data_IF_890292833683
#
_entry.id   IF_890292833683
#
_cell.length_a   1.000
_cell.length_b   1.000
_cell.length_c   1.000
_cell.angle_alpha   90.00
_cell.angle_beta   90.00
_cell.angle_gamma   90.00
#
_symmetry.space_group_name_H-M   'P 1'
#
loop_
_entity.id
_entity.type
_entity.pdbx_description
1 polymer ?
#
# COMPACT_ATOMS: atom_id res chain seq x y z
N UNK A 1 -6.74 4.52 10.22
CA UNK A 1 -6.61 6.16 9.11
C UNK A 1 -5.56 6.81 9.73
N UNK A 2 -5.03 6.68 11.09
CA UNK A 2 -4.22 7.38 11.89
C UNK A 2 -2.80 7.66 10.71
N UNK A 3 -2.27 6.28 10.41
CA UNK A 3 -1.14 6.17 9.52
C UNK A 3 -1.35 6.81 8.44
N UNK A 4 -2.07 6.46 7.45
CA UNK A 4 -2.50 7.88 6.58
C UNK A 4 -2.43 9.04 6.83
N UNK A 5 -2.58 9.50 8.01
CA UNK A 5 -2.46 11.09 8.19
C UNK A 5 -1.30 11.44 9.04
N UNK A 6 -0.85 10.55 9.74
CA UNK A 6 0.40 11.05 10.10
C UNK A 6 1.63 10.92 9.22
N UNK A 7 1.99 9.95 8.14
CA UNK A 7 2.85 9.85 7.58
C UNK A 7 3.18 9.31 6.01
N UNK A 8 1.52 9.42 5.80
CA UNK A 8 1.40 9.79 3.86
C UNK A 8 1.93 8.59 3.30
N UNK A 9 2.46 8.27 2.58
CA UNK A 9 3.13 7.47 1.58
C UNK A 9 2.40 6.68 0.57
N UNK A 10 2.94 5.96 -0.24
CA UNK A 10 2.19 5.35 -1.43
C UNK A 10 1.30 3.70 -1.10
N UNK A 11 0.11 3.15 -1.45
CA UNK A 11 -1.07 3.23 -0.96
C UNK A 11 -1.71 2.43 -1.76
N UNK A 12 -1.80 0.78 -2.22
CA UNK A 12 -2.31 0.42 -2.53
C UNK A 12 -3.87 -0.46 -2.60
N UNK A 13 -4.81 -0.89 -3.69
CA UNK A 13 -6.17 -1.08 -2.71
C UNK A 13 -7.08 -0.61 -1.99
N UNK A 14 -6.94 0.99 -1.96
CA UNK A 14 -7.46 2.42 -1.82
C UNK A 14 -6.88 3.57 -2.65
N UNK A 15 -8.17 4.34 -2.44
CA UNK A 15 -7.35 5.54 -3.37
C UNK A 15 -8.35 6.95 -2.00
N UNK A 16 -6.38 7.60 -1.74
CA UNK A 16 -6.43 8.42 -0.99
C UNK A 16 -7.08 9.84 -1.25
N UNK A 17 -8.12 11.02 -0.81
CA UNK A 17 -8.36 11.99 -1.52
C UNK A 17 -8.33 13.02 0.35
N UNK A 18 -7.65 14.44 -0.23
CA UNK A 18 -7.22 15.18 0.31
C UNK A 18 -6.04 14.58 1.62
N UNK A 19 -6.22 15.26 2.29
CA UNK A 19 -5.05 15.83 3.80
C UNK A 19 -5.68 15.88 4.82
N UNK A 20 -5.16 15.40 6.16
CA UNK A 20 -4.68 15.99 7.37
C UNK A 20 -6.52 15.70 7.56
N UNK A 21 -6.71 16.97 8.40
CA UNK A 21 -8.37 16.17 8.87
C UNK A 21 -9.29 16.33 7.45
N UNK A 22 -9.20 16.76 6.37
CA UNK A 22 -9.84 16.49 4.95
C UNK A 22 -10.32 14.88 4.50
N UNK A 23 -8.94 14.21 5.09
CA UNK A 23 -8.57 12.83 4.26
C UNK A 23 -9.96 11.96 4.40
N UNK A 24 -10.29 11.37 3.29
CA UNK A 24 -11.23 10.34 3.08
C UNK A 24 -10.84 9.65 2.08
N UNK A 25 -11.17 8.13 2.03
CA UNK A 25 -10.56 6.68 1.47
C UNK A 25 -11.77 6.14 0.96
N UNK A 26 -11.32 5.93 -0.85
CA UNK A 26 -12.69 5.25 -0.82
C UNK A 26 -11.71 3.73 -1.34
N UNK A 27 -12.36 2.58 -1.52
CA UNK A 27 -11.23 0.99 -1.55
C UNK A 27 -12.26 1.53 -2.89
N UNK A 28 -11.15 0.09 -3.79
CA UNK A 28 -11.06 0.11 -5.32
C UNK A 28 -12.04 -0.34 -5.93
N UNK A 29 -12.97 -0.62 -5.48
CA UNK A 29 -14.58 -0.90 -5.53
C UNK A 29 -15.62 0.24 -5.50
N UNK A 30 -14.79 1.60 -5.16
CA UNK A 30 -15.54 2.71 -5.00
C UNK A 30 -16.76 2.87 -3.87
N UNK A 31 -16.63 2.07 -3.21
CA UNK A 31 -17.28 2.04 -1.92
C UNK A 31 -16.27 2.50 -0.93
N UNK A 32 -17.04 3.78 0.36
CA UNK A 32 -16.21 4.33 1.20
C UNK A 32 -15.42 3.46 2.34
N UNK A 33 -14.30 3.70 2.91
CA UNK A 33 -13.38 2.82 3.82
C UNK A 33 -14.55 2.99 5.21
N UNK A 34 -15.15 2.22 5.89
CA UNK A 34 -16.17 1.58 6.80
C UNK A 34 -15.28 1.59 8.37
N UNK A 35 -14.59 2.69 8.97
CA UNK A 35 -13.76 3.00 10.25
C UNK A 35 -14.26 2.09 11.45
N UNK A 36 -14.91 1.20 11.19
CA UNK A 36 -15.53 -0.15 12.34
C UNK A 36 -15.02 -1.34 12.00
N UNK A 37 -14.93 -1.51 10.15
CA UNK A 37 -14.70 -3.12 9.70
C UNK A 37 -13.16 -2.77 9.95
N UNK A 38 -12.77 -4.63 10.25
CA UNK A 38 -11.64 -5.03 10.30
C UNK A 38 -10.75 -5.34 8.86
N UNK A 39 -9.54 -4.52 8.34
CA UNK A 39 -9.09 -4.78 6.85
C UNK A 39 -7.90 -5.30 7.42
N UNK A 40 -7.35 -6.41 6.24
CA UNK A 40 -5.87 -6.80 6.39
C UNK A 40 -5.39 -5.87 5.87
N UNK A 41 -3.49 -5.57 6.34
CA UNK A 41 -2.83 -4.46 5.51
C UNK A 41 -1.26 -5.26 5.34
N UNK A 42 -1.01 -5.14 4.05
CA UNK A 42 0.65 -5.88 4.11
C UNK A 42 1.32 -4.61 4.33
N UNK A 43 2.80 -4.92 4.76
CA UNK A 43 3.10 -4.06 4.82
C UNK A 43 4.56 -4.87 5.03
N UNK A 44 5.75 -3.64 5.11
CA UNK A 44 7.22 -4.36 5.26
C UNK A 44 7.54 -3.95 6.92
N UNK A 45 8.78 -4.75 7.14
CA UNK A 45 8.97 -5.14 8.73
C UNK A 45 9.17 -3.65 9.30
N UNK A 46 9.92 -2.85 8.16
CA UNK A 46 10.84 -1.44 8.88
C UNK A 46 9.27 -0.24 9.30
N UNK A 47 8.14 -0.64 8.34
CA UNK A 47 6.92 0.12 8.55
C UNK A 47 6.06 -0.72 9.60
N UNK A 48 5.99 -1.76 9.59
CA UNK A 48 5.23 -2.46 10.98
C UNK A 48 6.17 -2.29 12.12
N UNK A 49 7.83 -2.08 12.39
CA UNK A 49 8.35 -1.67 13.29
C UNK A 49 8.24 0.40 13.98
N UNK A 50 7.25 0.17 13.12
CA UNK A 50 7.29 2.11 13.39
C UNK A 50 8.18 2.87 12.74
N UNK A 51 8.97 2.59 12.21
CA UNK A 51 9.64 3.05 10.63
C UNK A 51 8.74 4.24 10.25
N UNK A 52 8.89 5.52 9.85
CA UNK A 52 8.29 6.63 9.73
C UNK A 52 7.48 6.80 10.50
N UNK A 53 7.22 6.69 11.49
CA UNK A 53 6.22 7.08 12.64
C UNK A 53 5.18 6.28 12.47
N UNK A 54 5.15 5.22 11.49
CA UNK A 54 3.58 4.71 11.63
C UNK A 54 3.46 3.70 12.87
N UNK A 55 1.90 3.04 12.79
CA UNK A 55 1.71 2.42 14.62
C UNK A 55 1.35 1.37 14.15
N UNK A 56 1.96 0.37 13.21
CA UNK A 56 1.28 -0.39 12.58
C UNK A 56 1.51 -1.91 13.91
N UNK A 57 2.35 -1.97 14.70
CA UNK A 57 3.05 -2.70 16.10
C UNK A 57 2.33 -2.69 17.18
N UNK A 58 1.59 -1.15 17.37
CA UNK A 58 1.00 -1.19 18.42
C UNK A 58 -0.95 -1.28 17.43
N UNK A 59 -1.21 -1.02 16.88
CA UNK A 59 -2.64 -0.99 16.20
C UNK A 59 -3.05 -3.01 16.39
N UNK A 60 -1.96 -3.71 15.88
CA UNK A 60 -1.81 -5.42 16.03
C UNK A 60 -0.72 -6.07 16.36
N UNK A 61 -0.42 -6.31 17.61
CA UNK A 61 0.83 -6.58 18.05
C UNK A 61 1.52 -7.77 17.67
N UNK A 62 0.14 -8.78 17.41
CA UNK A 62 0.41 -10.19 17.41
C UNK A 62 -0.16 -10.56 15.22
N UNK A 63 0.46 -9.33 14.76
CA UNK A 63 0.53 -9.69 13.04
C UNK A 63 1.50 -10.49 12.80
N UNK A 64 1.21 -11.04 11.98
CA UNK A 64 1.34 -12.24 10.58
C UNK A 64 2.96 -12.09 10.53
N UNK A 65 4.08 -12.09 10.46
CA UNK A 65 5.02 -12.21 9.43
C UNK A 65 5.21 -12.98 8.87
N UNK A 66 5.60 -12.80 7.36
CA UNK A 66 5.56 -13.63 6.29
C UNK A 66 6.76 -14.57 5.87
N UNK A 67 8.16 -13.80 6.61
CA UNK A 67 9.21 -13.91 6.58
C UNK A 67 9.66 -13.79 5.39
N UNK A 68 9.22 -13.35 4.41
CA UNK A 68 9.61 -13.08 2.56
C UNK A 68 9.71 -11.75 2.55
N UNK A 69 11.09 -11.51 2.36
CA UNK A 69 11.86 -10.31 1.95
C UNK A 69 11.15 -9.69 0.70
N UNK A 70 10.72 -8.51 1.17
CA UNK A 70 9.82 -7.54 0.15
C UNK A 70 10.06 -7.38 -1.28
N UNK A 71 11.21 -7.82 -1.78
CA UNK A 71 11.83 -7.70 -2.87
C UNK A 71 11.47 -9.09 -3.68
N UNK A 72 10.64 -9.98 -3.17
CA UNK A 72 11.26 -10.99 -3.87
C UNK A 72 9.27 -11.47 -4.71
N UNK A 73 8.55 -10.72 -3.56
CA UNK A 73 7.25 -10.69 -4.68
C UNK A 73 7.11 -9.35 -5.93
N UNK A 74 7.79 -9.11 -5.70
CA UNK A 74 7.88 -7.76 -6.72
C UNK A 74 8.90 -8.90 -8.05
N UNK A 75 10.15 -9.28 -7.89
CA UNK A 75 11.06 -10.13 -8.94
C UNK A 75 10.02 -11.31 -9.10
N UNK A 76 8.89 -11.95 -8.43
CA UNK A 76 8.36 -13.19 -8.94
C UNK A 76 7.02 -12.19 -9.67
N UNK A 77 6.66 -11.56 -9.30
CA UNK A 77 5.73 -10.69 -10.31
C UNK A 77 6.11 -10.14 -11.80
N UNK A 78 7.44 -9.37 -11.78
CA UNK A 78 8.32 -9.07 -12.77
C UNK A 78 8.04 -10.39 -14.02
N UNK A 79 8.88 -11.43 -13.28
CA UNK A 79 9.19 -12.81 -14.27
C UNK A 79 8.11 -13.22 -15.01
N UNK A 80 7.08 -13.73 -13.81
CA UNK A 80 5.76 -13.91 -14.53
C UNK A 80 5.12 -13.27 -15.72
N UNK A 81 5.33 -11.87 -16.00
CA UNK A 81 4.91 -11.22 -16.91
C UNK A 81 5.58 -11.99 -17.91
N UNK A 82 6.54 -12.44 -18.69
CA UNK A 82 7.43 -12.59 -19.15
C UNK A 82 8.03 -11.76 -20.39
N UNK A 83 7.83 -10.67 -19.78
CA UNK A 83 8.10 -9.44 -20.47
C UNK A 83 9.38 -9.32 -21.50
N UNK A 84 9.40 -8.72 -22.51
CA UNK A 84 10.75 -8.49 -22.97
C UNK A 84 10.85 -7.48 -24.14
N UNK A 85 12.00 -7.07 -25.27
CA UNK A 85 11.33 -6.05 -26.23
C UNK A 85 10.22 -5.67 -27.02
N UNK A 86 9.36 -7.04 -27.37
CA UNK A 86 7.84 -6.62 -27.99
C UNK A 86 7.10 -6.81 -27.51
N UNK A 87 7.29 -7.01 -25.63
CA UNK A 87 6.29 -6.88 -24.31
C UNK A 87 6.66 -6.19 -24.18
N UNK A 88 6.85 -4.48 -23.30
CA UNK A 88 7.68 -4.31 -22.56
C UNK A 88 7.28 -4.59 -21.57
N UNK A 89 7.76 -3.87 -19.85
CA UNK A 89 7.20 -4.11 -18.88
C UNK A 89 6.00 -3.02 -18.81
N UNK A 90 6.03 -2.25 -19.02
CA UNK A 90 5.63 -0.72 -18.66
C UNK A 90 4.18 -0.85 -19.53
N UNK A 91 4.37 -1.62 -20.43
CA UNK A 91 2.47 -2.03 -21.29
C UNK A 91 1.92 -2.60 -20.26
N UNK A 92 2.47 -3.20 -19.44
CA UNK A 92 1.19 -3.80 -18.02
C UNK A 92 1.23 -2.86 -16.68
N UNK A 93 1.87 -1.89 -16.53
CA UNK A 93 1.81 -0.94 -15.40
C UNK A 93 0.74 -0.09 -15.93
N UNK A 94 -0.26 0.56 -15.19
CA UNK A 94 -1.44 1.48 -15.09
C UNK A 94 -0.53 2.60 -15.34
N UNK A 95 -1.11 4.26 -15.04
CA UNK A 95 -0.62 5.42 -15.65
C UNK A 95 -1.16 6.40 -14.76
N UNK A 96 -1.79 6.03 -13.67
CA UNK A 96 -2.39 6.25 -12.46
C UNK A 96 -2.09 6.27 -11.57
N UNK A 97 -1.64 8.07 -11.13
CA UNK A 97 -0.47 8.52 -10.39
C UNK A 97 -1.79 8.14 -9.07
N UNK A 98 -0.82 7.25 -8.05
CA UNK A 98 -1.17 7.08 -6.45
C UNK A 98 -1.02 7.37 -5.66
N UNK A 99 -0.67 8.57 -5.53
CA UNK A 99 -0.01 9.48 -4.33
C UNK A 99 0.07 11.40 -5.25
N UNK A 100 0.30 12.23 -4.21
CA UNK A 100 0.21 13.47 -4.40
C UNK A 100 1.47 13.96 -5.42
N UNK A 101 0.69 14.69 -6.49
CA UNK A 101 1.88 15.46 -7.12
C UNK A 101 2.17 15.82 -6.36
N UNK A 102 3.92 16.28 -6.18
CA UNK A 102 4.73 17.06 -6.11
C UNK A 102 5.68 17.77 -6.81
#
# INVERSE_FOLDING_TARGET
LENLRCCGGAVGGMIVHGSGPELTVTLTDGSPLDPQATYHVLVNNYIYQGGDGYHFSQQDPDAYDTGIHWREPVIQWIRAQGTGPDHPLESLLDDTPRGPEW
#
